data_IF_130862456079
#
_entry.id   IF_130862456079
#
_cell.length_a   1.000
_cell.length_b   1.000
_cell.length_c   1.000
_cell.angle_alpha   90.00
_cell.angle_beta   90.00
_cell.angle_gamma   90.00
#
_symmetry.space_group_name_H-M   'P 1'
#
loop_
_entity.id
_entity.type
_entity.pdbx_description
1 polymer ?
#
# COMPACT_ATOMS: atom_id res chain seq x y z
N UNK A 1 7.59 -0.87 3.19
CA UNK A 1 6.57 -1.73 3.02
C UNK A 1 5.55 -1.14 1.98
N UNK A 2 4.58 -2.95 1.53
CA UNK A 2 3.39 -2.42 0.46
C UNK A 2 2.62 -3.70 0.49
N UNK A 3 1.20 -3.17 0.92
CA UNK A 3 0.19 -4.06 1.55
C UNK A 3 -0.68 -5.17 0.32
N UNK A 4 -1.47 -5.64 0.58
CA UNK A 4 -2.29 -5.67 -0.60
C UNK A 4 -2.57 -5.03 -1.69
N UNK A 5 -3.05 -4.30 -2.59
CA UNK A 5 -3.60 -3.88 -3.48
C UNK A 5 -5.40 -3.29 -2.34
N UNK A 6 -5.43 -2.03 -2.72
CA UNK A 6 -6.96 -1.34 -1.79
C UNK A 6 -6.75 -1.96 -0.15
N UNK A 7 -5.90 -2.30 0.63
CA UNK A 7 -5.70 -2.19 1.69
C UNK A 7 -5.69 -0.58 2.36
N UNK A 8 -6.57 -0.61 3.44
CA UNK A 8 -7.14 0.63 4.01
C UNK A 8 -5.86 0.78 4.64
N UNK A 9 -5.55 2.28 4.22
CA UNK A 9 -4.54 3.51 5.01
C UNK A 9 -4.63 3.29 6.58
N UNK A 10 -5.82 3.57 6.91
CA UNK A 10 -5.07 3.36 8.37
C UNK A 10 -4.15 1.64 9.15
N UNK A 11 -4.97 0.73 8.26
CA UNK A 11 -4.20 -0.41 8.02
C UNK A 11 -2.43 -0.62 7.75
N UNK A 12 -2.57 0.35 6.87
CA UNK A 12 -1.25 -0.21 6.49
C UNK A 12 -0.10 1.19 6.98
N UNK A 13 -0.73 2.14 7.71
CA UNK A 13 -0.49 3.23 8.81
C UNK A 13 -0.07 2.54 10.41
N UNK A 14 -0.87 1.69 10.67
CA UNK A 14 -0.47 0.80 11.96
C UNK A 14 0.88 -0.32 11.87
N UNK A 15 0.85 -0.73 10.78
CA UNK A 15 1.68 -2.03 10.53
C UNK A 15 3.12 -1.12 10.23
N UNK A 16 2.86 0.83 9.45
CA UNK A 16 4.04 0.68 9.35
C UNK A 16 4.88 1.63 11.02
N UNK A 17 3.79 2.04 11.76
CA UNK A 17 3.80 2.55 13.23
C UNK A 17 4.68 1.46 13.93
N UNK A 18 4.27 0.19 14.08
CA UNK A 18 4.94 -1.18 14.37
C UNK A 18 6.43 -1.15 14.45
N UNK A 19 6.38 -1.06 12.40
CA UNK A 19 8.18 -0.86 12.63
C UNK A 19 8.65 0.40 12.85
N UNK A 20 8.13 1.25 12.86
CA UNK A 20 8.73 2.31 13.79
C UNK A 20 9.40 2.23 15.37
N UNK A 21 8.05 1.43 15.67
CA UNK A 21 8.66 0.68 17.65
C UNK A 21 9.70 -0.01 17.73
N UNK A 22 9.74 -1.16 17.03
CA UNK A 22 10.32 -2.13 16.69
C UNK A 22 11.81 -1.29 16.47
N UNK A 23 11.92 -0.41 15.16
CA UNK A 23 13.58 0.26 15.13
C UNK A 23 13.67 1.21 16.56
N UNK A 24 12.76 1.55 17.09
CA UNK A 24 13.49 2.22 18.20
C UNK A 24 13.94 1.21 19.39
N UNK A 25 13.02 -0.13 20.09
CA UNK A 25 13.22 -0.61 20.57
C UNK A 25 14.60 -1.34 20.60
N UNK A 26 15.19 -1.42 19.27
CA UNK A 26 16.23 -1.85 18.64
C UNK A 26 17.72 -0.89 18.85
N UNK A 27 17.12 0.14 18.41
CA UNK A 27 18.09 1.22 19.09
C UNK A 27 18.40 1.56 20.70
N UNK A 28 17.21 1.54 21.12
CA UNK A 28 17.38 1.51 23.01
C UNK A 28 18.00 0.26 23.51
N UNK A 29 18.10 -0.78 22.88
CA UNK A 29 18.75 -2.14 23.29
C UNK A 29 20.30 -1.74 22.80
N UNK A 30 20.80 -1.03 21.72
CA UNK A 30 21.75 -0.60 21.63
C UNK A 30 22.73 0.83 22.72
N UNK A 31 21.94 1.36 22.83
CA UNK A 31 22.10 2.66 23.56
C UNK A 31 22.44 1.99 24.90
N UNK A 32 21.65 1.12 25.70
CA UNK A 32 21.82 0.19 26.87
C UNK A 32 23.45 -0.13 26.50
N UNK A 33 23.55 -0.56 25.43
CA UNK A 33 25.25 -1.08 25.31
C UNK A 33 25.90 0.33 25.02
N UNK A 34 25.30 1.58 25.35
CA UNK A 34 26.92 2.52 25.19
C UNK A 34 26.87 3.16 23.53
N UNK A 35 25.89 2.44 22.30
CA UNK A 35 26.09 3.13 21.10
C UNK A 35 24.80 2.77 20.86
N UNK A 36 24.24 3.98 20.74
CA UNK A 36 23.15 4.98 19.94
C UNK A 36 23.21 4.76 18.51
N UNK A 37 22.44 4.14 17.82
CA UNK A 37 23.15 4.19 16.44
C UNK A 37 21.46 4.91 15.39
N UNK A 38 20.60 4.89 16.03
CA UNK A 38 19.19 5.67 15.22
C UNK A 38 19.12 7.21 15.53
N UNK A 39 19.66 8.34 14.55
CA UNK A 39 19.35 9.41 14.94
C UNK A 39 17.64 10.13 14.35
N UNK A 40 17.50 9.70 13.62
CA UNK A 40 15.99 10.08 13.26
C UNK A 40 15.13 9.01 12.17
N UNK A 41 13.67 8.95 12.81
CA UNK A 41 12.41 8.19 12.26
C UNK A 41 12.28 8.85 11.48
N UNK A 42 11.92 8.85 9.84
CA UNK A 42 10.39 9.99 9.35
C UNK A 42 9.67 8.23 8.45
N UNK A 43 8.39 8.87 9.12
CA UNK A 43 7.85 8.68 8.66
C UNK A 43 6.96 8.72 6.78
N UNK A 44 6.33 8.19 6.07
CA UNK A 44 6.27 8.52 4.74
C UNK A 44 5.17 7.69 4.62
N UNK A 45 3.67 7.85 4.19
CA UNK A 45 2.76 7.43 3.39
C UNK A 45 2.70 7.58 1.97
N UNK A 46 2.65 6.63 0.84
CA UNK A 46 2.68 6.41 -0.40
C UNK A 46 1.61 6.74 -0.99
N UNK A 47 1.69 7.06 -2.56
CA UNK A 47 0.62 7.66 -3.20
C UNK A 47 -0.85 6.86 -2.88
N UNK A 48 -0.29 5.16 -2.62
CA UNK A 48 -2.17 4.74 -2.44
C UNK A 48 -1.43 4.31 -1.00
N UNK A 49 -2.73 3.86 -0.61
CA UNK A 49 -3.14 3.46 0.60
C UNK A 49 -2.40 2.20 1.20
N UNK A 50 -2.03 1.67 0.40
CA UNK A 50 -1.35 0.03 0.79
C UNK A 50 0.17 0.09 0.67
N UNK A 51 0.65 1.49 0.39
CA UNK A 51 2.29 1.69 0.55
C UNK A 51 2.67 2.90 1.43
N UNK A 52 3.85 2.12 2.29
CA UNK A 52 4.20 2.88 3.01
C UNK A 52 5.60 2.73 3.40
N UNK A 53 6.58 3.97 3.85
CA UNK A 53 7.57 3.94 3.84
C UNK A 53 8.30 4.30 5.52
N UNK A 54 9.36 3.95 5.56
CA UNK A 54 10.44 4.39 6.94
C UNK A 54 11.55 4.79 6.50
N UNK A 55 12.04 5.67 6.86
CA UNK A 55 13.92 6.16 6.34
C UNK A 55 14.28 6.68 7.69
N UNK A 56 15.12 5.59 7.68
CA UNK A 56 15.81 5.47 9.17
C UNK A 56 17.33 5.92 8.92
N UNK A 57 17.53 7.22 9.56
CA UNK A 57 19.01 7.91 9.87
C UNK A 57 19.65 7.14 11.23
N UNK A 58 20.85 7.06 9.86
CA UNK A 58 21.91 6.58 11.30
C UNK A 58 22.44 7.42 11.14
N UNK A 59 23.68 7.25 12.89
CA UNK A 59 25.12 7.72 13.47
C UNK A 59 26.03 7.51 12.18
N UNK A 60 27.20 8.91 11.97
CA UNK A 60 28.16 8.18 11.29
C UNK A 60 28.37 6.85 11.24
N UNK A 61 29.23 6.29 10.17
CA UNK A 61 29.75 4.99 10.42
C UNK A 61 31.14 5.31 11.30
N UNK A 62 31.91 6.08 11.17
CA UNK A 62 33.07 5.95 12.04
C UNK A 62 32.67 6.05 13.45
N UNK A 63 31.34 6.54 13.93
CA UNK A 63 30.70 7.12 15.08
C UNK A 63 30.24 5.58 15.87
N UNK A 64 29.82 4.23 14.88
CA UNK A 64 29.43 3.35 15.22
C UNK A 64 29.82 1.84 14.69
N UNK A 65 30.04 0.43 15.30
CA UNK A 65 30.82 -0.66 15.38
C UNK A 65 30.16 -1.33 14.42
N UNK A 66 28.53 -1.47 14.34
CA UNK A 66 27.71 -2.07 13.13
C UNK A 66 27.65 -1.12 12.20
N UNK A 67 27.11 -2.22 11.23
CA UNK A 67 27.46 -1.57 9.59
C UNK A 67 25.60 -1.41 9.23
N UNK A 68 25.23 -0.70 8.70
CA UNK A 68 24.25 0.05 7.94
C UNK A 68 23.50 -1.48 7.86
N UNK A 69 24.21 -2.20 6.91
CA UNK A 69 23.05 -3.77 6.61
C UNK A 69 23.40 -5.14 7.62
N UNK A 70 23.81 -4.82 8.86
CA UNK A 70 24.15 -5.60 10.10
C UNK A 70 22.31 -5.05 11.07
N UNK A 71 22.56 -3.75 10.72
CA UNK A 71 21.67 -2.50 11.57
C UNK A 71 19.93 -3.21 10.52
N UNK A 72 20.06 -3.07 9.04
CA UNK A 72 19.28 -3.10 8.25
C UNK A 72 18.36 -4.72 8.63
N UNK A 73 19.66 -5.54 8.86
CA UNK A 73 19.20 -7.21 8.89
C UNK A 73 18.47 -7.32 10.10
N UNK A 74 19.27 -6.60 10.80
CA UNK A 74 18.67 -7.27 12.43
C UNK A 74 17.51 -6.45 12.93
N UNK A 75 16.89 -5.39 12.53
CA UNK A 75 15.48 -4.68 12.19
C UNK A 75 14.59 -5.57 11.91
N UNK A 76 14.58 -6.44 10.44
CA UNK A 76 13.75 -6.75 9.60
C UNK A 76 14.00 -8.03 10.22
N UNK A 77 14.95 -8.86 10.73
CA UNK A 77 14.62 -10.28 11.76
C UNK A 77 13.63 -9.85 12.74
N UNK A 78 13.71 -8.56 13.67
CA UNK A 78 12.75 -8.53 14.94
C UNK A 78 11.60 -8.29 14.29
N UNK A 79 10.97 -7.54 12.91
CA UNK A 79 9.98 -7.43 12.34
C UNK A 79 9.45 -8.43 11.80
N UNK A 80 9.90 -9.35 11.31
CA UNK A 80 9.60 -11.03 10.66
C UNK A 80 8.45 -10.55 9.73
N UNK A 81 7.70 -11.39 9.54
CA UNK A 81 6.63 -11.58 8.48
C UNK A 81 5.10 -10.55 8.87
N UNK A 82 4.86 -9.90 8.40
CA UNK A 82 3.32 -8.92 8.24
C UNK A 82 2.55 -9.68 7.42
N UNK A 83 1.53 -9.85 8.43
CA UNK A 83 0.05 -10.20 7.59
C UNK A 83 -0.17 -9.54 6.26
N UNK A 84 -0.94 -10.16 5.28
CA UNK A 84 -1.19 -9.26 4.03
C UNK A 84 0.27 -8.80 3.51
N UNK A 85 0.82 -8.39 3.82
CA UNK A 85 1.90 -7.63 3.28
C UNK A 85 3.03 -8.69 2.19
N UNK A 86 2.62 -7.69 0.77
CA UNK A 86 2.99 -8.47 -0.58
C UNK A 86 4.70 -8.03 -0.64
N UNK A 87 5.02 -7.22 0.25
CA UNK A 87 6.25 -6.50 -0.18
C UNK A 87 6.82 -5.97 1.03
N UNK A 88 8.19 -6.40 1.89
CA UNK A 88 8.43 -5.89 2.81
C UNK A 88 10.34 -6.09 2.61
N UNK A 89 10.82 -4.58 2.13
CA UNK A 89 11.80 -4.47 1.49
C UNK A 89 12.57 -3.53 2.83
N UNK A 90 14.05 -4.04 3.14
CA UNK A 90 14.88 -2.23 3.24
C UNK A 90 16.29 -2.59 2.92
N UNK A 91 16.74 -1.59 2.32
CA UNK A 91 17.82 -1.55 2.25
C UNK A 91 18.79 -0.31 2.83
N UNK A 92 20.20 -0.75 3.20
CA UNK A 92 21.09 0.32 3.61
C UNK A 92 22.02 1.01 2.34
N UNK A 93 22.21 2.43 2.83
CA UNK A 93 22.90 2.97 1.91
C UNK A 93 22.39 3.63 0.45
N UNK A 94 22.97 4.17 -0.34
CA UNK A 94 22.12 5.15 -1.49
C UNK A 94 21.86 3.72 -1.98
N UNK A 95 20.67 4.07 -3.02
CA UNK A 95 19.89 3.47 -3.81
C UNK A 95 20.44 3.16 -4.92
N UNK A 96 22.04 2.76 -5.68
CA UNK A 96 22.31 2.50 -6.31
C UNK A 96 20.95 0.95 -6.89
N UNK A 97 20.76 1.19 -8.06
CA UNK A 97 19.98 0.05 -8.47
C UNK A 97 20.04 -1.45 -8.07
N UNK A 98 19.34 -2.29 -8.76
CA UNK A 98 19.27 -3.39 -8.62
C UNK A 98 20.47 -4.36 -8.93
N UNK A 99 21.37 -5.10 -8.52
CA UNK A 99 22.22 -5.36 -8.81
C UNK A 99 21.70 -6.84 -10.16
N UNK A 100 20.60 -7.35 -10.53
CA UNK A 100 20.50 -8.12 -10.87
C UNK A 100 18.99 -7.87 -11.41
N UNK A 101 18.91 -7.43 -12.41
CA UNK A 101 17.36 -7.25 -13.37
C UNK A 101 17.00 -8.22 -13.69
N UNK A 102 15.88 -9.15 -14.06
CA UNK A 102 15.88 -10.12 -15.53
C UNK A 102 14.08 -9.73 -15.70
N UNK A 103 14.09 -9.25 -17.06
CA UNK A 103 13.11 -9.54 -17.63
C UNK A 103 12.51 -10.61 -18.56
N UNK A 104 11.14 -10.78 -18.25
CA UNK A 104 10.83 -12.26 -18.94
C UNK A 104 9.65 -11.44 -19.64
N UNK A 105 9.94 -11.59 -21.04
CA UNK A 105 8.56 -11.27 -22.19
C UNK A 105 7.69 -12.41 -23.01
N UNK A 106 6.22 -12.85 -22.58
CA UNK A 106 5.96 -13.45 -23.62
C UNK A 106 4.44 -12.69 -24.03
N UNK A 107 4.10 -13.40 -25.03
CA UNK A 107 2.59 -12.96 -25.22
C UNK A 107 1.23 -13.29 -24.69
N UNK A 108 1.98 -14.86 -24.05
CA UNK A 108 0.84 -15.56 -23.09
C UNK A 108 0.96 -15.33 -21.74
N UNK A 109 -0.05 -14.83 -20.91
CA UNK A 109 0.41 -14.38 -19.50
C UNK A 109 0.36 -16.03 -18.88
N UNK A 110 -0.17 -16.73 -19.31
CA UNK A 110 -0.07 -18.33 -18.59
C UNK A 110 1.47 -18.66 -18.93
N UNK A 111 1.88 -18.49 -19.58
CA UNK A 111 3.34 -18.86 -19.56
C UNK A 111 4.55 -18.29 -18.89
N UNK A 112 3.87 -16.57 -18.84
CA UNK A 112 4.27 -15.40 -18.10
C UNK A 112 4.77 -16.22 -16.31
N UNK A 113 3.55 -16.35 -15.80
CA UNK A 113 3.42 -16.50 -14.42
C UNK A 113 3.80 -17.53 -14.64
N UNK A 114 3.80 -18.95 -15.05
CA UNK A 114 4.14 -20.26 -15.08
C UNK A 114 6.28 -20.06 -14.79
N UNK A 115 6.85 -19.31 -15.85
CA UNK A 115 8.00 -19.12 -16.10
C UNK A 115 8.55 -18.17 -14.68
N UNK A 116 8.09 -17.36 -14.30
CA UNK A 116 8.09 -16.03 -12.96
C UNK A 116 8.14 -17.31 -11.81
N UNK A 117 6.92 -18.13 -11.55
CA UNK A 117 7.16 -18.68 -10.57
C UNK A 117 8.17 -19.48 -10.76
N UNK A 118 8.79 -20.58 -11.69
CA UNK A 118 9.80 -21.45 -11.71
C UNK A 118 11.46 -20.04 -11.31
N UNK A 119 11.08 -19.35 -12.23
CA UNK A 119 12.65 -18.82 -11.38
C UNK A 119 12.44 -17.86 -10.47
N UNK A 120 11.10 -17.25 -9.93
CA UNK A 120 11.28 -17.08 -8.61
C UNK A 120 11.49 -17.88 -7.54
N UNK A 121 11.13 -19.46 -7.69
CA UNK A 121 11.76 -20.69 -6.82
C UNK A 121 13.12 -21.15 -6.78
N UNK A 122 13.57 -20.82 -8.06
CA UNK A 122 15.30 -21.21 -8.41
C UNK A 122 15.60 -20.02 -7.77
N UNK A 123 15.65 -18.80 -7.84
CA UNK A 123 16.31 -17.95 -7.32
C UNK A 123 16.94 -18.11 -5.62
N UNK A 124 15.18 -18.44 -5.43
CA UNK A 124 15.41 -18.53 -3.89
C UNK A 124 16.18 -19.81 -3.19
N UNK A 125 16.40 -20.87 -3.94
CA UNK A 125 16.84 -22.03 -3.45
C UNK A 125 18.26 -21.66 -3.74
N UNK A 126 18.59 -20.58 -4.32
CA UNK A 126 19.97 -20.41 -4.41
C UNK A 126 21.28 -19.91 -3.43
N UNK A 127 20.21 -19.60 -2.30
CA UNK A 127 20.32 -19.34 -0.93
C UNK A 127 21.35 -18.16 -0.38
N UNK A 128 22.04 -17.44 -1.49
CA UNK A 128 23.09 -16.16 -1.88
C UNK A 128 22.18 -14.75 -1.97
N UNK A 129 21.20 -15.40 -2.54
CA UNK A 129 20.16 -14.44 -2.77
C UNK A 129 19.41 -13.85 -2.23
N UNK A 130 19.34 -12.41 -1.95
CA UNK A 130 17.95 -11.62 -0.89
C UNK A 130 17.55 -10.87 -1.21
N UNK A 131 16.33 -10.29 -1.13
CA UNK A 131 15.68 -9.28 -1.73
C UNK A 131 14.83 -10.05 -3.04
N UNK A 132 14.47 -10.72 -3.42
CA UNK A 132 14.24 -11.37 -4.57
C UNK A 132 12.60 -10.92 -4.75
N UNK A 133 12.43 -9.95 -5.49
CA UNK A 133 11.34 -9.53 -6.12
C UNK A 133 11.04 -9.36 -7.62
N UNK A 134 9.42 -9.52 -7.51
CA UNK A 134 9.17 -9.70 -9.17
C UNK A 134 8.23 -8.09 -8.82
N UNK A 135 7.99 -7.26 -10.09
CA UNK A 135 7.16 -6.46 -10.30
C UNK A 135 5.96 -6.86 -11.19
N UNK A 136 5.61 -7.69 -11.06
CA UNK A 136 4.10 -8.24 -11.65
C UNK A 136 3.57 -8.08 -10.19
N UNK A 137 2.48 -7.21 -10.05
CA UNK A 137 1.92 -7.39 -8.76
C UNK A 137 0.61 -7.60 -9.50
N UNK A 138 -0.51 -8.42 -8.38
CA UNK A 138 -1.66 -8.56 -8.58
C UNK A 138 -2.26 -7.00 -8.81
N UNK A 139 -3.33 -6.72 -9.98
CA UNK A 139 -4.11 -5.75 -9.84
C UNK A 139 -4.88 -5.36 -8.52
N UNK A 140 -6.06 -4.31 -8.48
CA UNK A 140 -6.63 -3.98 -7.47
C UNK A 140 -8.10 -5.08 -8.08
N UNK A 141 -8.43 -5.42 -6.81
CA UNK A 141 -10.04 -5.85 -7.60
C UNK A 141 -10.85 -4.79 -8.30
N UNK A 142 -11.40 -4.97 -9.48
CA UNK A 142 -12.32 -4.36 -9.87
C UNK A 142 -14.03 -4.86 -9.61
N UNK A 143 -15.00 -4.16 -9.63
CA UNK A 143 -16.23 -3.96 -9.56
C UNK A 143 -16.59 -3.66 -10.82
N UNK A 144 -16.87 -4.61 -11.80
CA UNK A 144 -17.51 -4.22 -13.25
C UNK A 144 -19.29 -4.15 -12.87
N UNK A 145 -19.76 -3.31 -12.86
CA UNK A 145 -21.14 -2.53 -12.78
C UNK A 145 -21.29 -2.84 -14.11
N UNK A 146 -22.94 -3.22 -14.12
CA UNK A 146 -24.03 -3.29 -15.40
C UNK A 146 -25.63 -2.95 -14.60
N UNK A 147 -25.84 -2.46 -15.71
CA UNK A 147 -27.25 -2.27 -15.55
C UNK A 147 -28.46 -3.57 -15.60
N UNK A 148 -28.86 -3.23 -15.07
CA UNK A 148 -29.83 -4.31 -15.51
C UNK A 148 -31.18 -3.85 -16.69
N UNK A 149 -31.68 -5.08 -17.46
CA UNK A 149 -33.05 -3.96 -18.44
C UNK A 149 -33.99 -2.98 -17.73
N UNK A 150 -34.44 -3.60 -16.51
CA UNK A 150 -35.59 -3.34 -15.72
C UNK A 150 -34.54 -1.63 -15.33
N UNK A 151 -33.15 -1.06 -15.26
CA UNK A 151 -33.07 0.03 -14.85
C UNK A 151 -33.34 1.42 -16.29
N UNK A 152 -32.66 0.58 -17.54
CA UNK A 152 -32.80 1.03 -19.09
C UNK A 152 -34.42 1.32 -19.25
N UNK A 153 -35.34 0.52 -18.87
CA UNK A 153 -36.70 0.69 -18.68
C UNK A 153 -37.56 2.12 -18.14
N UNK A 154 -36.77 2.25 -16.74
CA UNK A 154 -36.87 3.44 -16.43
C UNK A 154 -35.75 4.59 -16.47
N UNK A 155 -35.30 4.89 -17.38
CA UNK A 155 -34.51 5.84 -18.43
C UNK A 155 -33.21 6.08 -17.66
N UNK A 156 -33.19 5.23 -17.20
CA UNK A 156 -31.40 5.47 -15.97
C UNK A 156 -30.71 5.41 -17.55
N UNK A 157 -29.46 6.17 -17.01
CA UNK A 157 -27.93 5.95 -17.96
C UNK A 157 -27.31 5.03 -17.22
N UNK A 158 -26.03 4.70 -17.47
CA UNK A 158 -24.71 4.34 -16.93
C UNK A 158 -24.23 5.24 -16.49
N UNK A 159 -24.37 6.65 -16.76
CA UNK A 159 -22.97 7.56 -16.33
C UNK A 159 -24.10 8.28 -15.26
N UNK A 160 -25.00 8.37 -15.02
CA UNK A 160 -25.80 8.76 -13.92
C UNK A 160 -25.73 7.62 -12.75
N UNK A 161 -25.85 6.54 -12.88
CA UNK A 161 -26.12 5.52 -11.76
C UNK A 161 -24.24 5.32 -11.39
N UNK A 162 -23.10 5.42 -12.17
CA UNK A 162 -22.00 5.75 -11.76
C UNK A 162 -21.47 6.92 -10.88
N UNK A 163 -22.10 7.95 -11.48
CA UNK A 163 -21.69 9.47 -10.65
C UNK A 163 -22.19 9.48 -9.68
N UNK A 164 -23.64 8.60 -9.09
CA UNK A 164 -24.13 8.59 -7.75
C UNK A 164 -23.54 7.76 -7.13
N UNK A 165 -22.81 6.55 -7.43
CA UNK A 165 -22.15 5.81 -6.38
C UNK A 165 -20.79 5.85 -5.92
N UNK A 166 -19.74 7.11 -7.45
CA UNK A 166 -18.63 7.18 -7.16
C UNK A 166 -18.40 8.54 -6.07
N UNK A 167 -20.14 9.64 -6.01
CA UNK A 167 -20.43 10.89 -5.46
C UNK A 167 -20.07 9.78 -4.06
N UNK A 168 -21.35 8.90 -3.89
CA UNK A 168 -21.64 8.23 -2.42
C UNK A 168 -20.07 7.79 -1.71
N UNK A 169 -19.86 6.98 -2.63
CA UNK A 169 -18.27 5.97 -1.92
C UNK A 169 -17.17 6.10 -2.34
N UNK A 170 -16.75 7.22 -2.68
CA UNK A 170 -15.59 7.89 -2.91
C UNK A 170 -15.77 9.27 -2.76
N UNK A 171 -16.45 10.35 -2.62
CA UNK A 171 -16.82 11.50 -2.17
C UNK A 171 -17.16 12.25 -4.07
N UNK A 172 -17.68 13.20 -3.66
CA UNK A 172 -17.30 14.98 -4.07
C UNK A 172 -16.79 15.96 -2.94
N UNK A 173 -15.90 16.48 -4.60
CA UNK A 173 -15.78 17.65 -3.72
C UNK A 173 -16.31 18.47 -3.69
N UNK A 174 -17.05 19.11 -2.88
CA UNK A 174 -17.99 20.53 -2.57
C UNK A 174 -17.63 21.73 -2.79
N UNK A 175 -16.13 22.07 -2.26
CA UNK A 175 -15.72 22.81 -2.45
C UNK A 175 -14.28 22.96 -2.05
N UNK A 176 -13.55 23.82 -2.57
CA UNK A 176 -12.24 24.20 -2.57
C UNK A 176 -11.81 26.07 -1.95
N UNK A 177 -10.79 25.56 -0.85
CA UNK A 177 -10.77 27.01 0.22
C UNK A 177 -9.21 26.87 0.36
N UNK A 178 -8.63 28.56 0.01
CA UNK A 178 -7.42 28.97 0.27
C UNK A 178 -7.33 29.40 1.99
N UNK A 179 -6.29 28.31 2.58
CA UNK A 179 -6.07 29.44 3.80
C UNK A 179 -4.88 29.71 3.77
N UNK A 180 -4.54 30.68 3.99
CA UNK A 180 -3.02 31.05 4.12
C UNK A 180 -2.28 30.35 2.95
N UNK A 181 -1.13 29.49 2.92
CA UNK A 181 -0.46 28.69 2.11
C UNK A 181 -0.81 26.81 1.89
N UNK A 182 -2.12 27.13 2.77
CA UNK A 182 -2.83 25.61 2.66
C UNK A 182 -4.24 25.63 1.98
N UNK A 183 -4.35 24.78 1.04
CA UNK A 183 -5.39 24.30 0.37
C UNK A 183 -6.22 23.52 1.04
N UNK A 184 -7.72 23.98 1.60
CA UNK A 184 -8.85 22.78 1.97
C UNK A 184 -9.48 22.82 0.81
N UNK A 185 -9.71 21.43 1.05
CA UNK A 185 -10.86 20.59 0.08
C UNK A 185 -11.48 20.11 0.97
N UNK A 186 -13.31 20.33 0.80
CA UNK A 186 -14.44 19.52 1.26
C UNK A 186 -14.88 18.83 0.49
N UNK A 187 -14.68 17.72 1.02
CA UNK A 187 -15.35 16.40 0.70
C UNK A 187 -16.36 15.57 1.20
N UNK A 188 -17.47 15.45 0.35
CA UNK A 188 -18.74 15.14 1.22
C UNK A 188 -18.83 13.20 0.42
N UNK A 189 -19.07 12.52 1.19
CA UNK A 189 -19.31 11.00 0.77
C UNK A 189 -20.06 10.28 2.18
N UNK A 190 -20.19 8.93 1.76
CA UNK A 190 -20.73 8.11 3.13
C UNK A 190 -20.05 8.16 4.51
N UNK A 191 -20.88 7.68 4.95
CA UNK A 191 -19.72 7.32 6.33
C UNK A 191 -19.27 6.33 6.51
N UNK A 192 -17.85 6.27 7.22
CA UNK A 192 -17.26 5.14 7.05
C UNK A 192 -17.58 3.85 7.29
N UNK A 193 -18.79 4.10 8.34
CA UNK A 193 -18.86 2.46 8.46
C UNK A 193 -19.96 1.95 7.62
N UNK A 194 -20.04 2.51 6.23
CA UNK A 194 -21.44 2.41 5.63
C UNK A 194 -20.39 1.97 3.81
N UNK A 195 -19.27 2.24 3.67
CA UNK A 195 -18.09 2.12 2.69
C UNK A 195 -17.21 0.95 3.30
N UNK A 196 -17.53 0.12 3.67
CA UNK A 196 -16.50 -0.47 4.71
C UNK A 196 -16.07 -1.89 3.46
N UNK A 197 -17.37 -2.46 3.10
CA UNK A 197 -17.51 -3.88 2.28
C UNK A 197 -18.09 -3.93 1.04
N UNK A 198 -18.20 -4.66 -0.20
CA UNK A 198 -18.86 -5.42 -1.19
C UNK A 198 -20.46 -5.21 -0.72
N UNK A 199 -20.51 -5.58 0.36
CA UNK A 199 -21.98 -5.94 1.39
C UNK A 199 -22.15 -4.32 1.45
N UNK A 200 -21.56 -3.29 1.86
CA UNK A 200 -22.02 -2.05 1.99
C UNK A 200 -22.21 -1.53 0.69
N UNK A 201 -21.89 -1.74 0.10
CA UNK A 201 -22.09 -1.99 -1.60
C UNK A 201 -23.63 -2.00 -2.33
N UNK A 202 -23.70 -3.71 -2.37
CA UNK A 202 -24.83 -4.06 -2.72
C UNK A 202 -26.28 -3.81 -2.41
N UNK A 203 -25.90 -3.43 -0.90
CA UNK A 203 -27.05 -3.34 -0.11
C UNK A 203 -27.48 -1.88 -0.06
N UNK A 204 -26.70 -0.93 -0.99
CA UNK A 204 -26.93 0.55 -0.98
C UNK A 204 -27.73 1.00 -1.99
N UNK A 205 -29.18 1.55 -1.38
CA UNK A 205 -29.80 2.45 -2.25
C UNK A 205 -29.32 4.09 -2.89
N UNK A 206 -29.98 4.04 -3.91
CA UNK A 206 -29.53 5.40 -4.86
C UNK A 206 -30.11 6.14 -4.97
N UNK A 207 -30.33 7.33 -5.14
CA UNK A 207 -31.44 8.36 -5.28
C UNK A 207 -31.03 9.20 -6.77
N UNK A 208 -31.74 8.94 -7.69
CA UNK A 208 -31.54 9.80 -8.73
C UNK A 208 -33.32 9.78 -9.60
N UNK A 209 -33.08 11.08 -9.89
CA UNK A 209 -34.63 11.77 -9.95
C UNK A 209 -35.57 12.14 -9.39
N UNK A 210 -35.10 11.78 -7.75
CA UNK A 210 -36.12 12.00 -6.68
C UNK A 210 -36.72 10.74 -6.56
N UNK A 211 -36.36 9.27 -7.00
CA UNK A 211 -36.76 8.12 -6.93
C UNK A 211 -35.55 7.62 -6.10
N UNK A 212 -35.33 5.79 -5.67
CA UNK A 212 -34.73 5.19 -4.39
C UNK A 212 -34.57 4.20 -5.16
N UNK A 213 -33.47 3.68 -5.72
CA UNK A 213 -33.05 2.47 -6.28
C UNK A 213 -32.18 1.50 -5.94
N UNK A 214 -32.69 0.43 -5.45
CA UNK A 214 -31.28 -0.61 -4.84
C UNK A 214 -30.52 -1.03 -6.18
N UNK A 215 -28.99 -0.90 -5.85
CA UNK A 215 -28.11 -1.35 -6.59
C UNK A 215 -27.87 -2.60 -7.31
#
# INVERSE_FOLDING_TARGET
>A
LEMASGTNEDITEGYIDQIQEVVWSYNDSLTEEGEPVVTAVTKGLGLGSHQASLTVMLTRSEERTLTSSQITTAILNKVGSIPNAEKLTAKAGMPFGRPISIAIYSSDNNVLDEFKEKLLKGMRNMGTLKNIESSDQKGMLELNIKLKDKAYALGLTYGEVIDEIRSGFYGYEVQRLQRGLDEVKVWVRYAKKSRRSIGDFENKTIKLRGNEYLI
#
